data_IF_003283870691
#
_entry.id   IF_003283870691
#
_cell.length_a   1.000
_cell.length_b   1.000
_cell.length_c   1.000
_cell.angle_alpha   90.00
_cell.angle_beta   90.00
_cell.angle_gamma   90.00
#
_symmetry.space_group_name_H-M   'P 1'
#
loop_
_entity.id
_entity.type
_entity.pdbx_description
1 polymer ?
#
# COMPACT_ATOMS: atom_id res chain seq x y z
N UNK A 1 18.97 14.98 -3.16
CA UNK A 1 18.38 15.02 -2.32
C UNK A 1 16.60 14.71 -1.71
N UNK A 2 16.08 13.46 -1.54
CA UNK A 2 14.84 13.27 -1.37
C UNK A 2 13.81 14.07 -0.53
N UNK A 3 13.06 14.91 -1.54
CA UNK A 3 12.21 15.86 -0.34
C UNK A 3 10.44 15.58 0.39
N UNK A 4 10.41 13.97 -0.50
CA UNK A 4 9.15 13.59 -0.28
C UNK A 4 9.22 12.01 -0.15
N UNK A 5 8.56 11.42 0.41
CA UNK A 5 8.34 10.30 0.64
C UNK A 5 6.58 9.78 0.41
N UNK A 6 6.18 8.96 -0.05
CA UNK A 6 4.77 8.42 -0.53
C UNK A 6 4.93 6.91 0.03
N UNK A 7 4.00 6.77 0.61
CA UNK A 7 4.25 5.45 1.65
C UNK A 7 2.60 4.53 0.82
N UNK A 8 3.00 3.71 0.95
CA UNK A 8 1.62 2.17 1.11
C UNK A 8 1.28 2.25 2.27
N UNK A 9 0.16 1.25 2.70
CA UNK A 9 -0.64 1.30 4.31
C UNK A 9 -0.14 -0.10 4.95
N UNK A 10 -1.39 -0.90 4.03
CA UNK A 10 -1.60 -2.31 3.96
C UNK A 10 -0.57 -3.16 3.89
N UNK A 11 0.22 -3.62 5.20
CA UNK A 11 1.47 -4.27 5.45
C UNK A 11 2.67 -3.72 5.29
N UNK A 12 2.81 -2.28 5.00
CA UNK A 12 3.80 -1.21 5.28
C UNK A 12 4.03 -0.23 6.79
N UNK A 13 2.96 0.18 7.02
CA UNK A 13 2.50 0.95 7.84
C UNK A 13 1.62 0.75 9.14
N UNK A 14 1.12 -0.35 8.97
CA UNK A 14 0.15 -1.16 9.75
C UNK A 14 -0.16 -2.68 9.25
N UNK A 15 -0.04 -3.41 10.27
CA UNK A 15 -0.62 -5.03 10.01
C UNK A 15 -1.67 -5.58 10.07
N UNK A 16 -2.21 -5.33 8.69
CA UNK A 16 -3.56 -5.27 8.13
C UNK A 16 -3.80 -6.63 6.99
N UNK A 17 -2.28 -6.90 6.41
CA UNK A 17 -2.34 -8.30 5.35
C UNK A 17 -3.34 -8.73 5.28
N UNK A 18 -2.92 -10.04 6.33
CA UNK A 18 -4.04 -11.40 6.50
C UNK A 18 -5.20 -11.33 6.96
N UNK A 19 -5.97 -9.97 7.52
CA UNK A 19 -6.98 -9.65 8.02
C UNK A 19 -7.89 -9.29 6.41
N UNK A 20 -6.93 -8.41 5.33
CA UNK A 20 -7.79 -8.52 4.50
C UNK A 20 -7.69 -9.45 3.50
N UNK A 21 -6.75 -10.26 3.51
CA UNK A 21 -6.58 -11.93 2.88
C UNK A 21 -7.57 -12.76 3.05
N UNK A 22 -8.18 -12.96 3.95
CA UNK A 22 -9.03 -13.63 5.34
C UNK A 22 -10.29 -13.46 4.58
N UNK A 23 -10.63 -11.80 4.55
CA UNK A 23 -11.85 -11.20 4.60
C UNK A 23 -12.33 -11.74 3.27
N UNK A 24 -11.20 -11.26 1.89
CA UNK A 24 -11.19 -11.64 0.25
C UNK A 24 -11.57 -12.93 0.09
N UNK A 25 -10.91 -13.66 0.81
CA UNK A 25 -11.12 -15.62 0.62
C UNK A 25 -12.28 -16.07 1.00
N UNK A 26 -12.89 -15.20 2.05
CA UNK A 26 -14.07 -15.60 2.80
C UNK A 26 -15.47 -14.89 1.66
N UNK A 27 -15.10 -13.87 1.01
CA UNK A 27 -15.89 -12.98 0.04
C UNK A 27 -16.15 -14.11 -1.18
N UNK A 28 -14.86 -14.23 -1.52
CA UNK A 28 -14.99 -15.29 -2.86
C UNK A 28 -15.60 -16.56 -2.66
N UNK A 29 -15.70 -17.13 -1.69
CA UNK A 29 -16.27 -18.06 -1.51
C UNK A 29 -17.47 -18.30 -1.30
N UNK A 30 -17.80 -17.16 -0.16
CA UNK A 30 -19.36 -16.43 -0.45
C UNK A 30 -20.44 -16.82 -1.46
N UNK A 31 -19.40 -16.39 -2.86
CA UNK A 31 -19.97 -16.66 -4.10
C UNK A 31 -19.70 -17.17 -5.42
N UNK A 32 -19.22 -18.49 -4.48
CA UNK A 32 -18.73 -20.05 -5.36
C UNK A 32 -17.45 -20.31 -6.12
N UNK A 33 -16.14 -18.86 -5.58
CA UNK A 33 -14.86 -18.89 -6.06
C UNK A 33 -14.29 -19.22 -5.30
N UNK A 34 -13.18 -19.82 -5.30
CA UNK A 34 -12.63 -20.86 -4.11
C UNK A 34 -11.15 -20.67 -4.69
N UNK A 35 -10.15 -19.89 -4.79
CA UNK A 35 -8.50 -19.37 -5.10
C UNK A 35 -7.95 -19.78 -4.47
N UNK A 36 -8.18 -19.94 -2.99
CA UNK A 36 -7.57 -20.20 -1.66
C UNK A 36 -6.64 -18.95 -1.08
N UNK A 37 -6.38 -18.91 0.10
CA UNK A 37 -5.99 -18.05 0.85
C UNK A 37 -4.44 -17.67 0.59
N UNK A 38 -3.65 -18.84 0.29
CA UNK A 38 -2.61 -18.04 -0.43
C UNK A 38 -2.53 -17.53 -1.50
N UNK A 39 -3.25 -17.58 -2.20
CA UNK A 39 -3.46 -17.07 -3.88
C UNK A 39 -3.92 -15.62 -3.68
N UNK A 40 -5.01 -15.65 -2.77
CA UNK A 40 -5.63 -14.41 -2.35
C UNK A 40 -4.44 -13.28 -1.71
N UNK A 41 -3.29 -13.90 -0.37
CA UNK A 41 -2.96 -13.10 0.29
C UNK A 41 -1.92 -12.62 -0.75
N UNK A 42 -1.60 -13.45 -1.81
CA UNK A 42 -0.48 -12.62 -3.13
C UNK A 42 -1.13 -11.65 -3.80
N UNK A 43 -2.58 -10.98 -3.70
CA UNK A 43 -3.00 -9.84 -3.97
C UNK A 43 -3.35 -8.88 -3.87
N UNK A 44 -2.96 -8.95 -2.26
CA UNK A 44 -3.46 -7.90 -1.36
C UNK A 44 -2.42 -6.63 -1.42
N UNK A 45 -2.59 -5.07 -1.44
CA UNK A 45 -2.16 -4.34 -2.20
C UNK A 45 -2.39 -4.02 -3.29
N UNK A 46 -3.48 -4.53 -4.40
CA UNK A 46 -4.03 -4.19 -5.42
C UNK A 46 -5.59 -3.56 -5.09
N UNK A 47 -6.33 -2.82 -5.92
CA UNK A 47 -8.20 -2.53 -5.73
C UNK A 47 -8.33 -3.94 -6.06
N UNK A 48 -9.68 -3.77 -5.80
CA UNK A 48 -10.75 -5.05 -6.85
C UNK A 48 -10.86 -4.94 -8.05
N UNK A 49 -10.58 -3.95 -9.05
CA UNK A 49 -10.21 -3.52 -10.34
C UNK A 49 -8.89 -4.62 -10.88
N UNK A 50 -8.32 -5.02 -9.85
CA UNK A 50 -6.90 -5.53 -10.32
C UNK A 50 -6.55 -6.80 -9.47
N UNK A 51 -7.68 -7.33 -8.35
CA UNK A 51 -7.43 -8.58 -8.01
C UNK A 51 -8.37 -9.01 -8.00
N UNK A 52 -10.26 -8.87 -8.26
CA UNK A 52 -10.71 -10.16 -8.92
C UNK A 52 -10.32 -10.60 -10.20
N UNK A 53 -9.92 -9.79 -11.46
CA UNK A 53 -9.55 -10.26 -12.51
C UNK A 53 -8.76 -11.52 -12.44
N UNK A 54 -8.07 -11.74 -11.26
CA UNK A 54 -6.95 -13.03 -11.09
C UNK A 54 -8.05 -14.40 -10.67
N UNK A 55 -9.34 -14.40 -10.28
CA UNK A 55 -9.71 -14.82 -10.11
C UNK A 55 -11.21 -15.56 -10.61
N UNK A 56 -11.66 -14.35 -11.04
CA UNK A 56 -12.45 -13.95 -11.83
C UNK A 56 -12.74 -13.47 -13.11
N UNK A 57 -13.31 -14.46 -14.48
CA UNK A 57 -13.54 -13.99 -15.83
C UNK A 57 -14.25 -12.60 -15.97
N UNK A 58 -14.19 -11.96 -16.82
CA UNK A 58 -14.81 -10.77 -17.03
C UNK A 58 -15.96 -10.28 -17.02
N UNK A 59 -16.89 -11.44 -17.44
CA UNK A 59 -18.26 -11.19 -16.88
C UNK A 59 -18.63 -11.85 -15.58
N UNK A 60 -17.88 -12.55 -15.04
CA UNK A 60 -18.11 -12.60 -13.73
C UNK A 60 -17.92 -11.64 -12.57
N UNK A 61 -16.94 -10.38 -13.25
CA UNK A 61 -16.33 -9.54 -12.48
C UNK A 61 -17.25 -8.62 -12.67
N UNK A 62 -17.85 -8.35 -13.84
CA UNK A 62 -19.25 -7.38 -13.98
C UNK A 62 -20.36 -7.82 -13.46
N UNK A 63 -20.57 -9.22 -12.96
CA UNK A 63 -21.91 -10.11 -12.20
C UNK A 63 -22.10 -9.53 -10.73
N UNK A 64 -20.34 -10.08 -10.31
CA UNK A 64 -20.35 -10.01 -8.88
C UNK A 64 -19.20 -9.43 -7.97
N UNK A 65 -18.43 -8.58 -8.98
CA UNK A 65 -17.71 -7.89 -8.39
C UNK A 65 -17.58 -7.11 -7.02
N UNK A 66 -19.45 -5.84 -7.83
CA UNK A 66 -19.19 -5.14 -6.51
C UNK A 66 -19.80 -5.78 -4.80
N UNK A 67 -20.52 -6.26 -5.40
CA UNK A 67 -20.93 -7.14 -4.24
C UNK A 67 -19.59 -7.99 -3.68
N UNK A 68 -18.31 -8.52 -4.38
CA UNK A 68 -17.52 -9.38 -3.33
C UNK A 68 -16.75 -8.12 -2.58
N UNK A 69 -16.21 -7.17 -3.21
CA UNK A 69 -15.81 -6.02 -2.88
C UNK A 69 -16.26 -5.65 -1.61
N UNK A 70 -17.74 -5.55 -1.29
CA UNK A 70 -18.14 -4.72 0.02
C UNK A 70 -18.43 -5.91 0.98
N UNK A 71 -18.17 -7.20 0.40
CA UNK A 71 -18.38 -8.32 1.39
C UNK A 71 -17.30 -8.25 2.04
N UNK A 72 -16.01 -8.04 1.25
CA UNK A 72 -14.98 -8.55 1.91
C UNK A 72 -14.76 -7.15 2.65
N UNK A 73 -14.94 -6.26 2.07
CA UNK A 73 -14.75 -5.21 3.20
C UNK A 73 -15.65 -5.15 4.24
N UNK A 74 -16.69 -5.36 4.48
CA UNK A 74 -17.90 -5.85 5.82
C UNK A 74 -16.97 -6.72 6.70
N UNK A 75 -16.29 -7.89 5.76
CA UNK A 75 -15.91 -8.99 6.50
C UNK A 75 -14.60 -8.13 7.53
N UNK A 76 -13.89 -7.54 6.71
CA UNK A 76 -12.23 -6.94 7.60
C UNK A 76 -12.52 -6.17 8.19
N UNK A 77 -14.03 -5.22 8.10
CA UNK A 77 -14.25 -4.28 9.28
C UNK A 77 -14.91 -5.32 10.32
N UNK A 78 -15.97 -5.70 10.17
CA UNK A 78 -16.38 -6.59 11.81
C UNK A 78 -15.53 -7.48 11.85
N UNK A 79 -14.16 -8.30 11.50
CA UNK A 79 -13.68 -9.35 12.41
C UNK A 79 -12.54 -9.01 12.70
N UNK A 80 -11.78 -8.24 11.72
CA UNK A 80 -10.09 -8.30 11.51
C UNK A 80 -9.54 -6.39 11.92
N UNK A 81 -10.46 -5.58 11.92
CA UNK A 81 -9.99 -3.81 11.98
C UNK A 81 -9.43 -4.08 13.77
N UNK A 82 -10.71 -4.45 14.74
CA UNK A 82 -9.74 -4.28 16.04
C UNK A 82 -8.73 -5.05 16.23
N UNK A 83 -8.06 -5.58 15.40
CA UNK A 83 -6.75 -6.91 15.61
C UNK A 83 -5.16 -5.56 14.78
N UNK A 84 -5.82 -5.01 14.31
CA UNK A 84 -4.88 -4.44 13.37
C UNK A 84 -4.29 -3.29 14.38
N UNK A 85 -2.61 -3.61 13.97
CA UNK A 85 -2.10 -2.84 14.83
C UNK A 85 -0.86 -1.80 13.78
N UNK A 86 -0.11 -0.60 13.94
CA UNK A 86 0.60 -0.24 13.40
C UNK A 86 2.33 -0.91 13.68
N UNK A 87 2.66 -1.06 12.84
CA UNK A 87 4.24 -1.79 12.76
C UNK A 87 4.87 -0.92 13.43
N UNK A 88 6.41 -1.49 14.08
CA UNK A 88 6.94 -0.35 15.16
C UNK A 88 7.63 0.57 14.80
N UNK A 89 7.71 1.59 15.32
CA UNK A 89 8.35 2.83 15.05
C UNK A 89 8.03 3.66 13.55
N UNK A 90 6.85 3.37 12.98
CA UNK A 90 5.96 4.10 11.72
C UNK A 90 5.69 5.65 12.37
N UNK A 91 5.63 6.13 13.82
CA UNK A 91 4.87 7.27 14.07
C UNK A 91 6.53 8.15 14.12
N UNK A 92 7.58 7.51 14.67
CA UNK A 92 8.81 8.21 14.99
C UNK A 92 9.33 8.01 13.41
N UNK A 93 9.16 7.59 12.40
CA UNK A 93 9.25 8.13 11.31
C UNK A 93 9.17 9.06 10.65
N UNK A 94 7.88 9.41 10.59
CA UNK A 94 6.84 10.47 10.75
C UNK A 94 7.26 11.70 10.88
N UNK A 95 7.32 11.60 12.34
CA UNK A 95 7.81 12.69 12.91
C UNK A 95 9.32 13.21 12.47
N UNK A 96 10.36 12.27 12.03
CA UNK A 96 11.65 12.70 11.57
C UNK A 96 11.55 13.39 10.28
N UNK A 97 10.86 12.70 9.36
CA UNK A 97 10.46 13.41 8.38
C UNK A 97 9.99 14.74 8.04
N UNK A 98 9.13 15.19 9.22
CA UNK A 98 8.19 16.36 9.28
C UNK A 98 9.78 17.66 9.96
N UNK A 99 10.51 16.45 10.94
CA UNK A 99 11.64 17.37 11.17
C UNK A 99 12.46 17.68 10.08
N UNK A 100 12.77 17.35 9.17
CA UNK A 100 13.74 17.45 7.99
C UNK A 100 13.06 17.83 6.82
N UNK A 101 11.56 18.30 7.15
CA UNK A 101 10.86 19.14 6.51
C UNK A 101 10.85 18.61 4.72
N UNK A 102 10.50 16.82 4.91
CA UNK A 102 10.57 15.87 4.13
C UNK A 102 8.92 15.73 3.68
N UNK A 103 8.42 15.67 2.93
CA UNK A 103 6.55 15.91 2.66
C UNK A 103 6.84 14.15 2.92
N UNK A 104 5.14 13.82 3.16
CA UNK A 104 4.64 13.01 3.57
C UNK A 104 3.50 12.52 2.80
N UNK A 105 3.46 11.37 2.16
CA UNK A 105 1.65 11.10 1.47
C UNK A 105 1.87 10.08 1.10
N UNK A 106 0.30 9.25 2.19
CA UNK A 106 -0.32 8.28 1.71
C UNK A 106 -0.74 7.95 0.60
N UNK A 107 -0.61 6.36 0.28
CA UNK A 107 -1.04 6.18 -1.30
C UNK A 107 -1.60 4.69 -1.50
N UNK A 108 -3.14 4.59 -1.06
CA UNK A 108 -3.23 3.35 -0.85
C UNK A 108 -4.22 3.10 -1.58
N UNK A 109 -5.02 1.54 -2.25
CA UNK A 109 -5.98 1.34 -3.04
C UNK A 109 -7.18 1.32 -1.87
N UNK A 110 -6.97 1.31 -0.85
CA UNK A 110 -8.47 1.67 -0.24
C UNK A 110 -9.20 2.77 0.07
N UNK A 111 -10.25 3.06 0.10
CA UNK A 111 -11.42 4.11 0.51
C UNK A 111 -10.76 5.17 1.29
N UNK A 112 -11.37 6.35 1.49
CA UNK A 112 -10.75 7.29 1.64
C UNK A 112 -10.95 7.07 3.16
N UNK A 113 -12.26 7.10 3.66
CA UNK A 113 -12.56 6.26 4.98
C UNK A 113 -11.86 5.60 5.70
N UNK A 114 -11.14 4.32 4.65
CA UNK A 114 -10.50 3.18 5.27
C UNK A 114 -8.91 4.43 5.79
N UNK A 115 -8.47 4.86 4.82
CA UNK A 115 -7.09 5.71 5.00
C UNK A 115 -6.77 6.33 6.01
N UNK A 116 -8.39 7.15 6.55
CA UNK A 116 -8.62 7.78 7.81
C UNK A 116 -8.22 6.85 8.75
N UNK A 117 -9.03 5.90 9.11
CA UNK A 117 -9.07 4.80 10.41
C UNK A 117 -7.49 4.65 10.25
N UNK A 118 -6.72 4.16 8.83
CA UNK A 118 -5.18 3.86 8.95
C UNK A 118 -4.43 4.83 9.43
N UNK A 119 -4.18 6.13 9.24
CA UNK A 119 -3.87 7.09 9.87
C UNK A 119 -3.89 7.06 11.61
N UNK A 120 -5.21 6.79 12.28
CA UNK A 120 -5.51 6.68 13.72
C UNK A 120 -4.88 5.71 13.89
N UNK A 121 -4.79 4.35 13.48
CA UNK A 121 -4.12 3.06 13.82
C UNK A 121 -2.73 3.24 13.81
N UNK A 122 -2.19 3.91 12.75
CA UNK A 122 -0.62 4.31 12.68
C UNK A 122 -0.26 5.23 13.60
N UNK A 123 -1.12 6.29 14.45
CA UNK A 123 -1.21 6.94 15.31
C UNK A 123 0.34 8.55 14.10
N UNK A 124 -0.56 8.15 13.09
CA UNK A 124 0.39 10.03 12.38
C UNK A 124 -0.67 10.54 11.92
N UNK A 125 -1.78 10.77 12.63
CA UNK A 125 -3.05 11.99 12.51
C UNK A 125 -2.17 13.19 12.56
N UNK A 126 -2.24 14.17 11.64
CA UNK A 126 -1.64 15.40 11.42
C UNK A 126 0.15 15.39 11.17
N UNK A 127 0.43 14.26 10.47
CA UNK A 127 1.61 14.24 10.51
C UNK A 127 1.87 13.58 8.57
N UNK A 128 0.62 13.92 7.94
CA UNK A 128 0.49 13.68 6.94
C UNK A 128 -0.05 14.45 6.18
N UNK A 129 1.21 14.73 4.60
CA UNK A 129 0.78 16.34 3.96
C UNK A 129 -0.44 16.27 2.97
N UNK A 130 -0.91 15.25 2.75
CA UNK A 130 -1.02 14.55 1.69
C UNK A 130 -1.51 13.14 1.88
N UNK A 131 -2.77 12.63 0.78
CA UNK A 131 -3.32 11.09 0.88
C UNK A 131 -4.10 11.00 -0.60
N UNK A 132 -3.83 9.68 -1.73
CA UNK A 132 -4.48 9.53 -2.71
C UNK A 132 -5.05 8.05 -1.99
N UNK A 133 -6.31 8.16 -2.40
CA UNK A 133 -7.10 6.76 -2.32
C UNK A 133 -7.59 6.24 -3.74
N UNK A 134 -8.52 4.60 -3.71
CA UNK A 134 -9.32 4.63 -4.56
C UNK A 134 -9.89 5.36 -4.86
N UNK A 135 -10.75 6.20 -4.92
CA UNK A 135 -11.16 7.65 -5.28
C UNK A 135 -10.65 8.76 -6.51
N UNK A 136 -9.56 8.75 -5.93
CA UNK A 136 -8.83 9.57 -6.91
C UNK A 136 -8.27 8.83 -8.29
N UNK A 137 -8.43 7.40 -8.36
CA UNK A 137 -7.52 6.74 -9.92
C UNK A 137 -8.13 6.08 -10.25
N UNK A 138 -8.69 5.69 -11.43
CA UNK A 138 -9.04 5.01 -12.32
C UNK A 138 -8.62 3.32 -12.17
N UNK A 139 -7.25 3.28 -11.92
CA UNK A 139 -6.69 1.67 -11.75
C UNK A 139 -5.71 1.76 -10.79
N UNK A 140 -5.73 0.92 -9.83
CA UNK A 140 -5.13 0.34 -8.46
C UNK A 140 -3.58 0.01 -9.05
N UNK A 141 -2.72 0.33 -7.66
CA UNK A 141 -1.69 -0.60 -8.15
C UNK A 141 -1.97 -2.32 -9.11
N UNK A 142 -0.78 -2.34 -10.00
CA UNK A 142 0.49 -2.11 -10.27
C UNK A 142 -0.02 -0.61 -11.30
N UNK A 143 -0.67 -0.49 -11.75
CA UNK A 143 -0.68 0.94 -12.47
C UNK A 143 -0.02 1.83 -11.87
N UNK A 144 0.69 2.70 -12.53
CA UNK A 144 1.26 4.16 -11.75
C UNK A 144 -0.10 5.59 -11.83
N UNK A 145 -1.00 5.06 -11.62
CA UNK A 145 -2.03 6.14 -11.08
C UNK A 145 -1.79 6.87 -10.08
N UNK A 146 -1.85 6.33 -9.22
CA UNK A 146 -1.98 6.82 -7.48
C UNK A 146 -0.73 6.97 -7.28
N UNK A 147 0.55 6.74 -7.87
CA UNK A 147 1.96 7.40 -7.73
C UNK A 147 1.88 8.69 -8.56
N UNK A 148 1.07 8.98 -9.69
CA UNK A 148 1.10 10.04 -10.35
C UNK A 148 0.28 10.66 -9.60
N UNK A 149 -0.67 10.69 -9.33
CA UNK A 149 -1.69 11.71 -8.32
C UNK A 149 -1.17 12.45 -7.16
N UNK A 150 -0.19 11.46 -6.56
CA UNK A 150 0.86 11.86 -5.37
C UNK A 150 1.33 12.59 -5.88
N UNK A 151 2.62 12.54 -7.03
CA UNK A 151 3.32 13.09 -7.52
C UNK A 151 2.53 15.09 -7.79
N UNK A 152 1.62 14.95 -8.57
CA UNK A 152 0.95 16.46 -9.10
C UNK A 152 0.37 16.54 -7.17
N UNK A 153 -0.13 16.02 -6.28
CA UNK A 153 -0.41 16.68 -5.16
C UNK A 153 1.15 17.10 -4.15
N UNK A 154 2.29 16.72 -4.91
CA UNK A 154 3.77 17.05 -4.36
C UNK A 154 4.34 18.28 -5.08
N UNK A 155 3.94 18.59 -6.47
CA UNK A 155 4.27 19.51 -7.31
C UNK A 155 4.93 20.87 -5.96
N UNK A 156 5.68 21.37 -6.25
CA UNK A 156 6.79 21.42 -7.65
C UNK A 156 7.86 20.13 -7.68
N UNK A 157 7.52 19.46 -6.55
CA UNK A 157 8.70 18.40 -6.13
C UNK A 157 8.79 17.31 -7.51
N UNK A 158 9.59 16.86 -8.08
CA UNK A 158 10.10 16.09 -9.24
C UNK A 158 9.95 14.63 -8.68
N UNK A 159 9.63 13.71 -9.65
CA UNK A 159 9.78 12.26 -9.78
C UNK A 159 11.32 11.39 -8.83
N UNK A 160 12.33 12.11 -9.43
CA UNK A 160 13.69 12.07 -9.03
C UNK A 160 13.82 12.72 -7.44
N UNK A 161 13.42 13.61 -6.63
CA UNK A 161 13.33 13.84 -5.44
C UNK A 161 12.60 13.28 -4.73
N UNK A 162 11.21 12.24 -5.08
CA UNK A 162 10.76 11.22 -4.51
C UNK A 162 11.05 9.59 -4.15
N UNK A 163 10.80 9.24 -3.08
CA UNK A 163 10.12 7.80 -3.22
C UNK A 163 9.54 7.33 -2.50
N UNK A 164 9.17 5.67 -3.09
CA UNK A 164 8.08 5.31 -2.81
C UNK A 164 8.61 4.43 -1.92
N UNK A 165 7.74 4.47 -0.15
CA UNK A 165 7.68 2.81 0.06
C UNK A 165 6.21 2.28 0.56
N UNK A 166 6.76 0.51 -0.12
CA UNK A 166 5.78 -0.61 -0.04
C UNK A 166 6.39 -1.43 0.54
N UNK A 167 5.67 -2.86 0.71
CA UNK A 167 5.58 -4.15 0.91
C UNK A 167 5.52 -4.82 0.01
N UNK A 168 5.12 -4.94 -1.00
CA UNK A 168 4.44 -5.25 -2.18
C UNK A 168 5.24 -5.35 -3.94
N UNK A 169 5.16 -6.36 -4.93
CA UNK A 169 5.79 -5.55 -5.96
C UNK A 169 5.03 -5.25 -6.62
N UNK A 170 3.76 -5.07 -6.42
CA UNK A 170 2.65 -4.06 -6.97
C UNK A 170 3.09 -2.24 -6.90
N UNK A 171 3.50 -2.48 -5.58
CA UNK A 171 3.87 -0.99 -5.24
C UNK A 171 5.18 -0.53 -6.13
N UNK A 172 6.43 -1.30 -6.11
CA UNK A 172 7.70 -1.08 -6.68
C UNK A 172 7.29 -0.95 -8.34
N UNK A 173 5.95 -1.86 -8.81
CA UNK A 173 5.64 -1.48 -10.62
C UNK A 173 5.15 -0.56 -10.59
N UNK A 174 4.49 -0.01 -9.70
CA UNK A 174 3.63 1.47 -9.83
C UNK A 174 4.32 2.48 -10.02
N UNK A 175 5.81 2.89 -8.66
CA UNK A 175 6.74 3.93 -8.29
C UNK A 175 7.53 3.66 -9.82
N UNK A 176 7.93 2.99 -10.41
CA UNK A 176 8.57 2.48 -11.03
C UNK A 176 8.12 2.94 -12.77
N UNK A 177 6.98 2.48 -12.80
CA UNK A 177 6.06 3.02 -14.31
C UNK A 177 5.90 4.76 -14.10
N UNK A 178 5.65 5.09 -12.71
CA UNK A 178 5.58 6.64 -12.51
C UNK A 178 7.21 7.14 -12.17
N UNK A 179 8.25 6.50 -12.66
CA UNK A 179 9.32 7.27 -12.78
C UNK A 179 9.66 6.98 -11.27
N UNK A 180 9.56 7.08 -10.32
CA UNK A 180 9.52 7.43 -8.92
C UNK A 180 10.40 6.17 -8.26
N UNK A 181 11.89 6.00 -7.50
CA UNK A 181 12.31 5.20 -6.44
C UNK A 181 11.51 4.36 -5.76
N UNK A 182 11.72 3.33 -6.01
CA UNK A 182 11.08 2.28 -4.86
C UNK A 182 11.91 1.88 -3.42
N UNK A 183 11.45 1.70 -2.83
CA UNK A 183 12.10 0.48 -1.60
C UNK A 183 10.90 -0.08 -1.22
N UNK A 184 11.57 -1.32 -0.58
CA UNK A 184 10.84 -2.43 -0.15
C UNK A 184 10.89 -2.58 1.15
N UNK A 185 9.70 -2.82 2.43
CA UNK A 185 9.68 -3.33 2.81
C UNK A 185 9.47 -4.45 3.39
N UNK A 186 10.17 -5.75 4.22
CA UNK A 186 10.19 -7.42 3.98
C UNK A 186 8.79 -7.48 4.84
N UNK A 187 8.43 -8.38 4.01
CA UNK A 187 7.34 -9.40 4.59
C UNK A 187 6.92 -10.91 4.42
N UNK A 188 6.50 -11.78 4.83
CA UNK A 188 6.77 -13.31 5.08
C UNK A 188 5.95 -13.56 3.60
N UNK A 189 5.17 -12.80 2.63
CA UNK A 189 4.35 -13.17 1.49
C UNK A 189 5.78 -13.25 0.30
N UNK A 190 6.34 -11.96 0.10
CA UNK A 190 7.23 -11.75 -0.92
C UNK A 190 8.78 -11.35 -0.46
N UNK A 191 9.66 -12.52 -1.11
CA UNK A 191 10.67 -12.29 -0.57
C UNK A 191 11.64 -11.32 -1.17
N UNK A 192 12.66 -11.02 -0.79
CA UNK A 192 13.52 -9.45 -0.61
C UNK A 192 14.37 -10.26 -2.58
N UNK A 193 14.18 -10.17 -3.14
CA UNK A 193 14.41 -11.13 -4.33
C UNK A 193 13.35 -10.90 -5.23
N UNK A 194 11.73 -10.95 -4.93
CA UNK A 194 10.66 -10.91 -5.65
C UNK A 194 10.59 -9.16 -5.61
N UNK A 195 10.76 -8.84 -4.60
CA UNK A 195 10.95 -6.77 -4.09
C UNK A 195 11.89 -6.50 -4.99
N UNK A 196 12.93 -6.60 -5.25
CA UNK A 196 14.28 -6.21 -6.00
C UNK A 196 13.92 -6.46 -7.51
N UNK A 197 13.39 -7.82 -8.33
CA UNK A 197 13.05 -7.95 -9.34
C UNK A 197 11.71 -7.02 -9.89
N UNK A 198 11.08 -6.68 -8.64
CA UNK A 198 9.91 -6.08 -9.07
C UNK A 198 10.13 -4.16 -9.59
N UNK A 199 11.48 -3.76 -9.29
CA UNK A 199 11.81 -2.37 -9.36
C UNK A 199 12.47 -1.55 -8.14
N UNK A 200 12.27 -2.93 -6.42
CA UNK A 200 12.33 -1.72 -5.44
C UNK A 200 14.23 -1.30 -5.46
N UNK A 201 14.75 -0.80 -5.70
CA UNK A 201 16.09 -0.22 -5.39
C UNK A 201 17.01 -1.11 -4.15
N UNK A 202 15.91 -1.16 -3.02
CA UNK A 202 16.64 -1.70 -1.61
C UNK A 202 15.16 -2.42 -0.98
N UNK A 203 15.80 -2.94 -0.21
CA UNK A 203 14.26 -3.75 0.57
C UNK A 203 14.88 -4.02 1.97
N UNK A 204 14.41 -3.45 2.85
CA UNK A 204 14.28 -3.31 4.72
C UNK A 204 13.76 -4.21 5.08
N UNK A 205 14.02 -4.81 6.37
CA UNK A 205 13.27 -5.75 6.96
C UNK A 205 12.09 -5.59 7.64
N UNK A 206 11.91 -3.78 8.22
CA UNK A 206 10.60 -3.05 8.32
C UNK A 206 11.08 -1.59 8.49
N UNK A 207 9.74 -1.33 8.60
CA UNK A 207 9.62 0.35 9.09
C UNK A 207 10.82 0.56 10.42
N UNK A 208 11.06 -0.40 11.17
CA UNK A 208 12.19 0.34 12.14
C UNK A 208 13.40 -0.11 11.61
N UNK A 209 13.86 -0.91 10.95
CA UNK A 209 15.50 -0.86 10.11
C UNK A 209 15.18 0.21 9.25
N UNK A 210 14.33 0.82 8.01
CA UNK A 210 14.15 2.02 7.56
C UNK A 210 14.68 3.32 8.07
N UNK A 211 13.98 3.16 9.58
CA UNK A 211 14.07 4.26 10.52
C UNK A 211 15.43 4.17 10.90
N UNK A 212 16.28 3.27 11.23
CA UNK A 212 17.41 3.11 11.68
C UNK A 212 18.32 3.46 10.55
N UNK A 213 18.18 3.22 9.32
CA UNK A 213 19.00 3.49 7.95
C UNK A 213 18.64 4.63 7.79
N UNK A 214 17.91 6.09 8.26
CA UNK A 214 17.35 6.48 7.52
C UNK A 214 18.03 7.58 6.47
N UNK A 215 19.50 7.94 7.00
CA UNK A 215 20.32 8.82 6.03
C UNK A 215 20.80 7.78 4.90
N UNK A 216 20.00 6.73 4.45
CA UNK A 216 20.11 5.82 3.15
C UNK A 216 19.50 6.37 2.93
N UNK A 217 17.65 6.48 2.96
CA UNK A 217 16.82 6.97 2.30
C UNK A 217 16.83 8.07 1.66
N UNK A 218 17.14 9.25 2.99
CA UNK A 218 17.35 10.66 2.13
C UNK A 218 18.49 10.75 1.13
N UNK A 219 19.38 9.69 0.92
CA UNK A 219 20.89 9.70 0.06
C UNK A 219 20.10 9.21 -1.29
N UNK A 220 19.33 8.50 -1.15
CA UNK A 220 19.08 7.67 -2.88
C UNK A 220 18.71 8.95 -3.94
N UNK A 221 18.41 10.01 -3.59
CA UNK A 221 18.76 11.16 -4.82
C UNK A 221 19.61 11.33 -6.04
#
# INVERSE_FOLDING_TARGET
MIKAVIFDIDGTLIDSVEGHAQAWDEALREHGFTPGLDAVRRQIGKGADQLLPRFLSPGEVEQFGAAIEERALALFKTRHLDCVRAFPRVRDLFEQLQSDGVRRVLASSGKPADVDQAQVIANIEGLVDAMVTSDDVTRSKPSPDIVQVALGKLAPISAGECVFVGDTPWDAQAARRAGVTALGIGNPIFSDAELLEAGCRRVFGSIADLRHNYDQLLGLA
#
